data_IF_067400565083
#
_entry.id   IF_067400565083
#
_cell.length_a   1.000
_cell.length_b   1.000
_cell.length_c   1.000
_cell.angle_alpha   90.00
_cell.angle_beta   90.00
_cell.angle_gamma   90.00
#
_symmetry.space_group_name_H-M   'P 1'
#
loop_
_entity.id
_entity.type
_entity.pdbx_description
1 polymer ?
#
# COMPACT_ATOMS: atom_id res chain seq x y z
N UNK A 1 -37.41 3.21 -58.11
CA UNK A 1 -37.28 3.37 -56.62
C UNK A 1 -35.92 2.69 -56.57
N UNK A 2 -34.66 3.03 -55.47
CA UNK A 2 -33.78 2.13 -55.00
C UNK A 2 -33.96 2.11 -53.82
N UNK A 3 -33.96 1.14 -53.19
CA UNK A 3 -33.72 0.76 -51.92
C UNK A 3 -32.31 1.21 -51.31
N UNK A 4 -32.51 1.43 -50.24
CA UNK A 4 -30.77 1.56 -49.20
C UNK A 4 -30.94 0.29 -48.68
N UNK A 5 -29.81 -0.59 -48.92
CA UNK A 5 -29.44 -1.06 -48.22
C UNK A 5 -29.15 -0.82 -46.41
N UNK A 6 -29.67 -1.23 -45.64
CA UNK A 6 -29.25 -0.88 -44.24
C UNK A 6 -27.87 -1.19 -43.99
N UNK A 7 -26.23 -0.37 -43.52
CA UNK A 7 -25.24 -0.63 -42.89
C UNK A 7 -25.39 -0.55 -41.41
N UNK A 8 -25.61 -1.85 -40.63
CA UNK A 8 -25.39 -2.13 -39.52
C UNK A 8 -24.16 -1.91 -39.34
N UNK A 9 -23.80 -1.10 -38.84
CA UNK A 9 -22.38 -0.35 -37.97
C UNK A 9 -22.26 -1.14 -36.85
N UNK A 10 -21.81 -2.32 -36.14
CA UNK A 10 -21.60 -2.78 -35.38
C UNK A 10 -20.55 -2.00 -34.55
N UNK A 11 -20.66 -1.21 -33.65
CA UNK A 11 -20.33 -0.99 -33.09
C UNK A 11 -19.68 -0.93 -31.63
N UNK A 12 -18.82 -1.79 -31.82
CA UNK A 12 -17.83 -2.78 -30.50
C UNK A 12 -17.63 -1.82 -29.55
N UNK A 13 -18.18 -1.11 -29.32
CA UNK A 13 -17.33 -0.20 -27.37
C UNK A 13 -16.41 -1.76 -26.78
N UNK A 14 -15.86 -1.74 -27.24
CA UNK A 14 -14.45 -1.95 -26.27
C UNK A 14 -13.80 -1.29 -24.96
N UNK A 15 -15.32 -1.30 -23.40
CA UNK A 15 -14.82 -1.01 -22.70
C UNK A 15 -13.65 -1.96 -22.59
N UNK A 16 -12.68 -1.11 -22.33
CA UNK A 16 -11.59 -1.94 -21.54
C UNK A 16 -11.95 -1.84 -20.35
N UNK A 17 -12.49 -2.91 -19.35
CA UNK A 17 -12.54 -3.75 -18.54
C UNK A 17 -10.98 -3.61 -18.03
N UNK A 18 -10.94 -1.78 -17.30
CA UNK A 18 -10.20 -1.73 -16.11
C UNK A 18 -10.68 -2.56 -15.15
N UNK A 19 -10.31 -3.84 -15.11
CA UNK A 19 -10.34 -4.73 -13.69
C UNK A 19 -9.79 -3.84 -12.47
N UNK A 20 -10.14 -2.62 -12.20
CA UNK A 20 -9.67 -2.21 -10.94
C UNK A 20 -9.76 -3.55 -9.93
N UNK A 21 -8.35 -3.54 -9.70
CA UNK A 21 -8.55 -5.44 -8.34
C UNK A 21 -9.03 -4.15 -7.41
N UNK A 22 -10.13 -4.55 -6.75
CA UNK A 22 -10.67 -4.46 -5.35
C UNK A 22 -9.71 -4.91 -4.31
N UNK A 23 -10.06 -4.69 -2.86
CA UNK A 23 -9.21 -5.38 -2.44
C UNK A 23 -8.95 -6.62 -2.03
N UNK A 24 -9.75 -7.81 -3.11
CA UNK A 24 -9.94 -8.81 -2.85
C UNK A 24 -8.72 -9.66 -2.18
N UNK A 25 -7.81 -9.49 -3.05
CA UNK A 25 -6.52 -10.02 -2.77
C UNK A 25 -5.64 -9.69 -1.05
N UNK A 26 -6.41 -8.92 -0.51
CA UNK A 26 -5.86 -8.30 0.71
C UNK A 26 -6.72 -8.68 1.85
N UNK A 27 -8.13 -8.59 1.50
CA UNK A 27 -9.48 -8.51 2.38
C UNK A 27 -8.93 -9.40 3.89
N UNK A 28 -8.08 -9.97 4.57
CA UNK A 28 -7.70 -10.81 5.15
C UNK A 28 -6.79 -9.79 6.49
N UNK A 29 -6.33 -8.76 5.86
CA UNK A 29 -5.72 -7.94 6.79
C UNK A 29 -6.79 -7.03 7.03
N UNK A 30 -8.40 -6.96 6.40
CA UNK A 30 -8.84 -6.16 7.34
C UNK A 30 -10.17 -6.56 8.43
N UNK A 31 -10.03 -6.46 9.57
CA UNK A 31 -11.39 -7.09 10.43
C UNK A 31 -12.43 -7.11 10.06
N UNK A 32 -12.65 -8.58 9.86
CA UNK A 32 -13.75 -9.59 9.72
C UNK A 32 -13.80 -9.21 7.66
N UNK A 33 -13.11 -9.16 7.26
CA UNK A 33 -12.50 -9.10 5.72
C UNK A 33 -14.00 -8.07 5.58
N UNK A 34 -14.23 -6.85 6.09
CA UNK A 34 -14.91 -5.71 5.98
C UNK A 34 -14.09 -4.54 5.36
N UNK A 35 -14.11 -3.86 4.21
CA UNK A 35 -13.24 -2.92 4.05
C UNK A 35 -13.80 -1.45 4.35
N UNK A 36 -13.35 -0.68 4.76
CA UNK A 36 -13.97 0.73 5.16
C UNK A 36 -14.73 1.21 3.87
N UNK A 37 -15.84 1.83 4.27
CA UNK A 37 -16.36 2.35 3.04
C UNK A 37 -15.72 4.40 3.79
N UNK A 38 -16.08 5.31 2.48
CA UNK A 38 -15.84 6.56 2.36
C UNK A 38 -15.92 7.44 1.42
N UNK A 39 -16.47 8.63 1.09
CA UNK A 39 -17.09 9.07 0.24
C UNK A 39 -15.83 9.43 -0.85
N UNK A 40 -14.60 9.36 -0.48
CA UNK A 40 -13.52 9.56 -1.12
C UNK A 40 -13.62 8.36 -1.96
N UNK A 41 -13.03 9.25 -3.62
CA UNK A 41 -12.58 7.84 -4.39
C UNK A 41 -10.84 7.66 -4.10
N UNK A 42 -10.76 6.42 -4.36
CA UNK A 42 -9.59 5.89 -4.08
C UNK A 42 -9.25 4.85 -5.19
N UNK A 43 -7.95 4.76 -5.11
CA UNK A 43 -7.98 3.27 -5.48
C UNK A 43 -6.74 1.77 -4.59
N UNK A 44 -7.14 0.89 -4.76
CA UNK A 44 -6.77 -0.25 -3.93
C UNK A 44 -5.46 -0.52 -4.09
N UNK A 45 -4.75 -0.88 -3.73
CA UNK A 45 -3.47 -1.56 -3.54
C UNK A 45 -3.33 -2.73 -2.25
N UNK A 46 -3.15 -3.26 -2.82
CA UNK A 46 -2.70 -4.74 -2.08
C UNK A 46 -1.00 -4.81 -1.82
N UNK A 47 -0.63 -4.67 -0.62
CA UNK A 47 0.78 -5.69 -0.65
C UNK A 47 0.63 -6.52 0.24
N UNK A 48 2.13 -6.90 0.76
CA UNK A 48 2.00 -8.53 1.71
C UNK A 48 1.44 -8.24 3.18
N UNK A 49 2.02 -7.28 3.64
CA UNK A 49 1.57 -7.26 4.91
C UNK A 49 1.12 -5.83 5.24
N UNK A 50 0.15 -5.06 4.03
CA UNK A 50 -0.41 -3.98 4.44
C UNK A 50 -0.82 -3.71 3.11
N UNK A 51 -2.32 -2.82 3.16
CA UNK A 51 -3.23 -2.34 1.98
C UNK A 51 -3.22 -0.83 1.97
N UNK A 52 -3.56 -0.12 1.38
CA UNK A 52 -3.49 1.02 1.13
C UNK A 52 -4.41 1.38 -0.09
N UNK A 53 -5.63 2.12 0.58
CA UNK A 53 -6.14 3.11 -0.24
C UNK A 53 -5.65 4.21 -0.47
N UNK A 54 -5.76 4.82 -1.67
CA UNK A 54 -4.97 5.83 -2.50
C UNK A 54 -5.78 6.71 -3.03
N UNK A 55 -5.42 8.50 -2.42
CA UNK A 55 -5.95 9.17 -2.91
C UNK A 55 -5.29 9.66 -4.45
N UNK A 56 -5.45 9.67 -5.45
CA UNK A 56 -5.01 9.68 -7.17
C UNK A 56 -5.32 11.54 -7.06
N UNK A 57 -6.06 12.20 -6.03
CA UNK A 57 -6.29 13.85 -6.29
C UNK A 57 -5.15 14.22 -4.93
N UNK A 58 -5.13 13.59 -4.16
CA UNK A 58 -3.81 14.16 -3.28
C UNK A 58 -2.66 13.53 -3.12
N UNK A 59 -2.49 12.60 -3.70
CA UNK A 59 -1.44 11.37 -4.10
C UNK A 59 -0.84 11.01 -2.70
N UNK A 60 -1.76 10.81 -1.86
CA UNK A 60 -1.16 9.85 -0.69
C UNK A 60 -2.35 8.90 -0.29
N UNK A 61 -2.02 7.93 0.88
CA UNK A 61 -3.01 6.88 0.88
C UNK A 61 -4.12 7.96 1.56
N UNK A 62 -5.69 7.77 1.60
CA UNK A 62 -6.86 8.22 2.29
C UNK A 62 -6.47 7.29 3.72
N UNK A 63 -6.23 6.01 3.80
CA UNK A 63 -5.76 5.03 5.28
C UNK A 63 -5.11 4.11 4.27
N UNK A 64 -4.01 3.36 5.51
CA UNK A 64 -3.62 2.12 5.39
C UNK A 64 -4.50 0.96 6.07
N UNK A 65 -4.23 -0.11 6.01
CA UNK A 65 -4.57 -1.22 7.15
C UNK A 65 -3.55 -2.02 6.82
N UNK A 66 -3.19 -2.21 8.69
CA UNK A 66 -1.37 -3.55 8.95
C UNK A 66 -2.54 -4.44 9.53
N UNK A 67 -2.56 -5.65 9.75
CA UNK A 67 -2.76 -6.75 10.36
C UNK A 67 -1.76 -7.50 11.35
N UNK A 68 -1.37 -7.08 13.02
CA UNK A 68 -0.25 -7.35 13.51
C UNK A 68 -0.40 -7.70 14.29
N UNK A 69 0.93 -8.44 14.72
CA UNK A 69 0.73 -10.03 15.74
C UNK A 69 1.75 -10.22 16.43
N UNK A 70 1.81 -10.08 18.14
CA UNK A 70 3.02 -10.55 18.46
C UNK A 70 4.45 -11.37 18.37
N UNK A 71 3.76 -12.56 17.63
CA UNK A 71 4.86 -13.39 16.67
C UNK A 71 5.59 -12.84 15.52
N UNK A 72 4.30 -11.93 14.23
CA UNK A 72 5.39 -10.63 13.59
C UNK A 72 5.80 -10.27 14.14
N UNK A 73 6.05 -9.64 15.27
CA UNK A 73 6.83 -8.24 15.72
C UNK A 73 8.31 -8.64 16.48
N UNK A 74 8.14 -10.03 17.30
CA UNK A 74 9.17 -10.91 17.47
C UNK A 74 10.13 -11.29 16.61
N UNK A 75 9.79 -11.27 15.38
CA UNK A 75 11.05 -12.02 14.26
C UNK A 75 12.03 -11.40 14.18
N UNK A 76 13.33 -11.62 13.62
CA UNK A 76 14.52 -11.24 13.22
C UNK A 76 13.86 -10.15 12.17
N UNK A 77 13.88 -9.21 11.92
CA UNK A 77 13.42 -7.45 11.04
C UNK A 77 14.92 -7.52 9.72
N UNK A 78 14.55 -7.69 9.06
CA UNK A 78 15.02 -7.48 7.49
C UNK A 78 15.64 -5.97 7.80
N UNK A 79 16.91 -5.92 6.86
CA UNK A 79 17.61 -4.81 7.38
C UNK A 79 16.73 -3.57 6.39
N UNK A 80 17.16 -2.48 6.61
CA UNK A 80 15.96 -1.14 6.49
C UNK A 80 16.85 -0.95 4.77
N UNK A 81 16.11 -1.17 3.94
CA UNK A 81 16.78 -0.57 2.54
C UNK A 81 16.85 0.83 2.32
N UNK A 82 15.69 1.67 2.44
CA UNK A 82 15.64 3.64 2.49
C UNK A 82 15.78 3.67 0.56
N UNK A 83 15.23 2.69 0.06
CA UNK A 83 14.91 2.24 -1.68
C UNK A 83 13.67 2.69 -1.56
N UNK A 84 13.48 4.45 -1.80
CA UNK A 84 12.19 4.32 -2.54
C UNK A 84 12.47 4.19 -3.60
N UNK A 85 10.92 3.74 -4.12
CA UNK A 85 10.76 4.07 -5.58
C UNK A 85 8.90 4.80 -5.84
N UNK A 86 8.58 5.21 -7.11
CA UNK A 86 7.61 5.14 -7.47
C UNK A 86 6.66 4.29 -7.88
N UNK A 87 4.96 4.39 -7.59
CA UNK A 87 4.03 3.42 -8.23
C UNK A 87 3.59 3.34 -8.93
N UNK A 88 4.09 2.09 -9.46
CA UNK A 88 4.10 2.01 -10.91
C UNK A 88 2.38 1.48 -11.56
N UNK A 89 1.56 0.68 -10.29
CA UNK A 89 0.77 0.68 -10.33
C UNK A 89 -0.64 1.31 -10.81
N UNK A 90 -0.04 2.75 -10.46
CA UNK A 90 -0.59 3.74 -10.32
C UNK A 90 -0.70 5.01 -11.79
N UNK A 91 -1.91 4.74 -12.32
CA UNK A 91 -1.12 6.24 -13.55
C UNK A 91 0.08 7.24 -13.36
N UNK A 92 0.77 7.68 -14.15
CA UNK A 92 1.49 8.46 -13.70
C UNK A 92 1.11 10.27 -12.90
N UNK A 93 0.33 10.40 -13.62
CA UNK A 93 -0.65 11.33 -13.58
C UNK A 93 -1.04 11.67 -12.42
N UNK A 94 -1.34 10.19 -11.71
CA UNK A 94 -2.06 9.59 -10.30
C UNK A 94 -0.88 9.79 -8.66
N UNK A 95 0.33 9.42 -9.15
CA UNK A 95 0.96 8.95 -8.45
C UNK A 95 1.49 9.70 -7.88
N UNK A 96 2.36 9.79 -6.71
CA UNK A 96 3.70 10.77 -6.33
C UNK A 96 4.96 10.19 -6.67
N UNK A 97 5.76 11.22 -7.04
CA UNK A 97 7.43 11.39 -7.39
C UNK A 97 8.23 11.48 -6.28
N UNK A 98 9.50 11.03 -6.08
CA UNK A 98 11.05 11.06 -5.96
C UNK A 98 11.34 12.52 -5.68
N UNK A 99 11.07 13.02 -6.97
CA UNK A 99 10.76 14.72 -7.05
C UNK A 99 10.42 15.80 -6.48
N UNK A 100 9.24 15.26 -5.66
CA UNK A 100 8.06 15.96 -5.24
C UNK A 100 8.40 16.33 -3.93
N UNK A 101 9.01 15.10 -3.43
CA UNK A 101 9.43 15.59 -1.81
C UNK A 101 10.72 16.36 -1.46
N UNK A 102 11.48 16.60 -2.80
CA UNK A 102 13.01 17.07 -3.21
C UNK A 102 12.85 18.20 -2.84
N UNK A 103 13.44 18.85 -1.26
CA UNK A 103 13.80 19.99 -1.37
C UNK A 103 12.46 20.79 -1.19
N UNK A 104 11.80 19.70 -0.49
CA UNK A 104 9.92 20.30 0.03
C UNK A 104 10.37 20.77 1.48
N UNK A 105 11.17 20.51 2.38
CA UNK A 105 11.48 20.57 3.69
C UNK A 105 10.40 19.53 4.28
N UNK A 106 9.82 18.56 3.94
CA UNK A 106 9.09 17.53 4.51
C UNK A 106 9.45 16.24 4.00
N UNK A 107 9.40 15.02 5.45
CA UNK A 107 10.09 13.89 4.93
C UNK A 107 9.32 12.98 4.41
N UNK A 108 9.31 11.94 3.74
CA UNK A 108 9.02 10.50 3.21
C UNK A 108 8.33 9.79 4.62
N UNK A 109 6.97 10.68 5.44
CA UNK A 109 6.72 9.88 6.64
C UNK A 109 5.97 8.77 5.90
N UNK A 110 5.87 7.47 6.24
CA UNK A 110 5.47 6.11 5.95
C UNK A 110 3.84 6.16 7.01
N UNK A 111 2.76 6.03 6.34
CA UNK A 111 1.63 5.08 6.73
C UNK A 111 2.16 3.81 7.42
N UNK A 112 2.13 2.70 6.35
CA UNK A 112 2.68 1.86 6.88
C UNK A 112 3.98 0.93 7.15
N UNK A 113 4.29 1.34 8.95
CA UNK A 113 6.04 1.40 8.55
C UNK A 113 6.66 0.61 8.23
N UNK A 114 8.03 0.81 8.14
CA UNK A 114 9.04 -0.36 7.46
C UNK A 114 9.55 -1.21 8.50
N UNK A 115 9.45 -0.17 9.92
CA UNK A 115 9.64 -1.11 11.19
C UNK A 115 8.82 -2.17 11.29
N UNK A 116 7.64 -2.04 10.83
CA UNK A 116 6.23 -3.47 11.24
C UNK A 116 6.64 -4.59 9.98
N UNK A 117 7.52 -4.59 8.92
CA UNK A 117 7.67 -5.47 8.01
C UNK A 117 8.60 -6.68 8.47
N UNK A 118 8.10 -7.83 8.59
CA UNK A 118 8.70 -9.38 8.62
C UNK A 118 9.48 -9.58 7.98
N UNK A 119 10.16 -9.11 6.82
CA UNK A 119 10.05 -10.26 5.36
C UNK A 119 10.64 -9.08 4.36
N UNK A 120 12.02 -9.42 3.85
CA UNK A 120 12.77 -8.30 3.10
C UNK A 120 11.57 -8.03 1.73
N UNK A 121 10.90 -8.25 1.19
CA UNK A 121 9.72 -8.39 0.59
C UNK A 121 8.70 -6.99 0.84
N UNK A 122 7.98 -7.26 2.37
CA UNK A 122 7.25 -6.55 2.78
C UNK A 122 8.32 -5.06 3.11
N UNK A 123 9.04 -5.19 3.52
CA UNK A 123 9.96 -4.33 3.61
C UNK A 123 10.66 -3.23 2.73
N UNK A 124 10.78 -3.90 1.37
CA UNK A 124 10.77 -2.95 0.04
C UNK A 124 9.49 -2.31 -0.18
N UNK A 125 8.38 -3.16 -0.22
CA UNK A 125 6.85 -2.58 -0.46
C UNK A 125 6.52 -1.41 0.35
N UNK A 126 7.20 -1.36 1.83
CA UNK A 126 7.02 -0.02 2.55
C UNK A 126 7.48 0.95 2.04
N UNK A 127 8.17 1.60 1.61
CA UNK A 127 8.94 1.96 0.60
C UNK A 127 8.45 2.60 -0.81
N UNK A 128 7.40 2.37 -0.87
CA UNK A 128 6.42 2.50 -2.38
C UNK A 128 5.92 3.95 -1.96
N UNK A 129 6.65 5.14 -2.69
CA UNK A 129 5.54 6.74 -2.86
C UNK A 129 3.93 6.68 -2.61
N UNK A 130 3.36 5.46 -3.05
CA UNK A 130 2.17 5.12 -2.21
C UNK A 130 1.87 5.31 -1.21
N UNK A 131 2.70 4.64 -0.31
CA UNK A 131 2.41 4.95 1.34
C UNK A 131 2.98 5.62 2.39
N UNK A 132 3.62 6.93 1.25
CA UNK A 132 3.95 8.40 2.08
C UNK A 132 2.94 9.13 1.97
N UNK A 133 3.19 10.26 3.02
CA UNK A 133 2.67 11.64 3.55
C UNK A 133 3.81 12.15 3.70
N UNK A 134 3.90 13.91 2.94
CA UNK A 134 4.48 15.18 3.28
C UNK A 134 4.26 14.93 5.16
N UNK A 135 4.90 14.81 5.74
CA UNK A 135 4.85 14.72 7.11
C UNK A 135 6.40 15.88 7.58
N UNK A 136 5.95 16.57 8.52
CA UNK A 136 7.05 17.42 9.21
C UNK A 136 7.95 16.61 9.55
N UNK A 137 9.46 16.90 9.70
CA UNK A 137 10.59 16.37 10.10
C UNK A 137 10.36 16.37 11.41
N UNK A 138 10.17 16.99 12.49
CA UNK A 138 10.13 16.80 13.73
C UNK A 138 8.54 15.79 14.52
N UNK A 139 7.83 16.26 13.35
CA UNK A 139 7.13 15.19 13.58
C UNK A 139 6.94 13.50 13.23
N UNK A 140 7.52 13.68 12.57
CA UNK A 140 8.09 12.28 11.48
C UNK A 140 9.30 11.51 12.93
N UNK A 141 10.25 12.00 13.07
CA UNK A 141 11.32 11.43 13.66
C UNK A 141 11.13 11.70 14.83
N UNK A 142 10.19 12.21 15.57
CA UNK A 142 9.85 12.72 16.78
C UNK A 142 9.09 11.75 17.43
N UNK A 143 7.48 12.98 17.66
CA UNK A 143 6.33 12.35 18.31
C UNK A 143 6.16 11.15 17.39
N UNK A 144 5.40 11.25 16.16
CA UNK A 144 5.14 10.04 15.62
C UNK A 144 5.62 8.65 15.92
N UNK A 145 7.27 8.58 15.33
CA UNK A 145 8.20 7.30 15.35
C UNK A 145 7.81 6.81 17.19
N UNK A 146 8.40 8.03 18.40
CA UNK A 146 8.23 7.77 19.36
C UNK A 146 7.51 7.65 20.38
N UNK A 147 6.33 7.88 20.22
CA UNK A 147 4.86 8.47 21.13
C UNK A 147 3.84 7.55 20.61
N UNK A 148 3.49 7.71 19.20
CA UNK A 148 2.86 6.80 18.39
C UNK A 148 3.16 5.40 17.48
N UNK A 149 4.28 5.44 17.12
CA UNK A 149 4.51 3.87 16.66
C UNK A 149 5.16 2.92 17.11
N UNK A 150 5.90 3.47 18.21
CA UNK A 150 6.49 2.26 19.37
C UNK A 150 5.93 2.41 19.97
N UNK A 151 5.20 2.59 20.94
CA UNK A 151 4.18 2.72 21.61
C UNK A 151 2.84 1.74 20.82
N UNK A 152 2.52 1.85 19.98
CA UNK A 152 1.75 0.88 19.19
C UNK A 152 2.24 -1.25 18.68
N UNK A 153 3.65 -0.26 18.74
CA UNK A 153 4.54 -1.85 18.53
C UNK A 153 4.41 -2.45 19.94
N UNK A 154 4.37 -1.45 21.25
CA UNK A 154 4.98 -2.10 22.49
C UNK A 154 3.39 -2.67 22.76
N UNK A 155 2.38 -2.42 22.36
CA UNK A 155 0.89 -2.57 22.57
C UNK A 155 0.45 -4.04 21.79
N UNK A 156 0.61 -4.43 20.49
CA UNK A 156 0.69 -5.60 20.05
C UNK A 156 2.03 -6.68 20.56
N UNK A 157 2.89 -6.49 21.10
CA UNK A 157 3.82 -7.29 21.32
C UNK A 157 2.76 -7.86 22.89
N UNK A 158 1.97 -7.29 23.44
CA UNK A 158 1.52 -7.69 24.61
C UNK A 158 -0.13 -8.07 24.54
N UNK A 159 -0.06 -8.14 23.14
CA UNK A 159 -1.98 -8.36 22.87
C UNK A 159 -1.63 -9.81 22.83
N UNK A 160 -3.04 -10.51 23.17
CA UNK A 160 -3.64 -11.89 23.10
C UNK A 160 -3.27 -12.29 21.44
N UNK A 161 -3.72 -11.45 20.81
CA UNK A 161 -4.42 -11.88 19.22
C UNK A 161 -3.64 -10.52 18.00
N UNK A 162 -4.36 -10.94 17.11
CA UNK A 162 -4.39 -10.09 15.71
C UNK A 162 -4.78 -8.87 16.57
N UNK A 163 -4.08 -7.56 15.93
CA UNK A 163 -4.42 -5.95 16.48
C UNK A 163 -4.12 -5.74 14.95
N UNK A 164 -5.51 -4.78 14.70
CA UNK A 164 -5.48 -4.04 13.39
C UNK A 164 -5.38 -2.79 13.62
N UNK A 165 -4.31 -2.31 12.53
CA UNK A 165 -4.03 -0.95 12.50
C UNK A 165 -4.72 -0.31 10.64
N UNK A 166 -4.90 0.62 11.04
CA UNK A 166 -5.00 1.96 10.44
C UNK A 166 -4.89 3.18 10.34
N UNK A 167 -3.79 3.53 9.33
CA UNK A 167 -2.74 4.68 9.34
C UNK A 167 -3.67 5.40 8.33
N UNK A 168 -3.80 7.10 8.63
CA UNK A 168 -3.92 7.51 7.38
C UNK A 168 -3.37 9.63 7.55
N UNK A 169 -4.33 10.44 7.11
CA UNK A 169 -4.08 11.91 7.25
C UNK A 169 -4.86 12.40 6.47
N UNK A 170 -5.76 13.86 7.14
CA UNK A 170 -6.60 14.58 6.39
C UNK A 170 -5.98 16.09 6.78
N UNK A 171 -7.31 16.62 6.06
CA UNK A 171 -6.94 18.10 6.08
C UNK A 171 -5.76 18.64 4.91
N UNK A 172 -5.77 19.88 4.26
CA UNK A 172 -4.97 20.62 3.27
C UNK A 172 -4.14 21.29 4.13
N UNK A 173 -3.00 21.22 4.48
CA UNK A 173 -2.16 22.99 4.46
C UNK A 173 -1.11 22.89 3.40
N UNK A 174 -1.63 22.77 1.74
CA UNK A 174 -0.81 22.92 0.97
C UNK A 174 -0.23 21.93 0.06
N UNK A 175 0.38 21.85 -1.22
CA UNK A 175 0.98 20.70 -1.32
C UNK A 175 2.79 21.17 -1.46
N UNK A 176 3.23 19.72 -1.82
CA UNK A 176 4.50 19.52 -2.08
C UNK A 176 4.49 19.59 -3.40
N UNK A 177 5.91 19.46 -4.35
CA UNK A 177 6.62 19.27 -5.94
C UNK A 177 5.58 19.89 -6.82
N UNK A 178 6.36 19.38 -8.02
CA UNK A 178 5.27 19.96 -9.63
C UNK A 178 4.21 19.09 -9.37
N UNK A 179 3.85 17.91 -9.05
CA UNK A 179 2.62 17.04 -9.11
C UNK A 179 1.82 17.25 -8.01
N UNK A 180 1.85 18.63 -6.98
CA UNK A 180 0.95 18.76 -6.06
C UNK A 180 0.76 17.57 -5.07
N UNK A 181 1.70 16.96 -4.68
CA UNK A 181 1.44 16.34 -3.27
C UNK A 181 0.59 16.78 -2.17
N UNK A 182 -0.52 16.72 -1.76
CA UNK A 182 -1.25 17.14 -0.58
C UNK A 182 -0.79 16.87 0.68
N UNK A 183 -0.01 18.46 1.26
CA UNK A 183 0.51 18.16 2.68
C UNK A 183 -0.84 18.14 3.79
N UNK A 184 -1.26 17.11 4.62
CA UNK A 184 -1.96 16.95 5.71
C UNK A 184 -1.82 18.13 6.65
N UNK A 185 -2.84 18.45 6.98
CA UNK A 185 -3.01 18.64 8.62
C UNK A 185 -2.96 18.31 9.71
N UNK A 186 -3.52 16.85 9.40
CA UNK A 186 -3.18 16.15 10.86
C UNK A 186 -2.96 14.46 10.49
N UNK A 187 -2.38 13.67 11.13
CA UNK A 187 -2.16 12.28 11.01
C UNK A 187 -3.24 11.82 11.64
N UNK A 188 -3.00 10.41 11.71
CA UNK A 188 -4.12 9.57 12.40
C UNK A 188 -3.76 8.64 12.90
N UNK A 189 -3.53 7.08 13.59
CA UNK A 189 -3.52 5.68 13.97
C UNK A 189 -4.77 5.56 14.60
N UNK A 190 -5.19 4.60 14.12
CA UNK A 190 -6.61 4.04 14.95
C UNK A 190 -5.85 2.65 15.02
N UNK A 191 -6.28 2.03 16.56
CA UNK A 191 -5.50 0.53 17.06
C UNK A 191 -6.78 0.24 17.43
N UNK A 192 -7.27 -1.52 16.52
CA UNK A 192 -8.00 -1.89 17.49
C UNK A 192 -7.98 -3.15 17.98
N UNK A 193 -8.42 -3.87 18.71
CA UNK A 193 -8.19 -4.97 19.53
C UNK A 193 -9.10 -5.96 19.85
N UNK A 194 -9.57 -6.70 18.72
CA UNK A 194 -10.58 -7.53 19.06
C UNK A 194 -11.09 -8.15 20.04
N UNK A 195 -10.23 -9.08 20.33
CA UNK A 195 -9.74 -9.94 22.09
C UNK A 195 -10.75 -8.78 22.77
N UNK A 196 -10.19 -7.53 23.25
CA UNK A 196 -10.88 -6.72 23.98
C UNK A 196 -12.34 -6.14 23.58
N UNK A 197 -12.75 -5.96 22.48
CA UNK A 197 -13.54 -5.21 21.80
C UNK A 197 -13.09 -4.06 22.18
N UNK A 198 -11.92 -3.01 21.88
CA UNK A 198 -11.63 -1.86 22.23
C UNK A 198 -10.89 -1.36 20.72
N UNK A 199 -11.64 0.43 20.36
CA UNK A 199 -10.47 0.82 19.62
C UNK A 199 -10.23 2.17 20.46
N UNK A 200 -9.18 2.62 19.95
CA UNK A 200 -8.39 4.16 20.22
C UNK A 200 -7.73 5.04 19.02
N UNK A 201 -7.41 6.07 18.96
CA UNK A 201 -7.38 6.43 17.63
C UNK A 201 -6.36 7.62 18.25
N UNK A 202 -5.09 7.83 18.03
CA UNK A 202 -3.90 8.74 17.98
C UNK A 202 -4.10 10.23 16.60
N UNK A 203 -4.13 11.42 17.31
CA UNK A 203 -4.52 12.04 16.45
C UNK A 203 -3.76 13.47 16.57
N UNK A 204 -2.80 13.76 15.90
CA UNK A 204 -1.57 14.70 15.75
C UNK A 204 -1.54 15.55 14.78
N UNK A 205 -1.47 16.73 14.83
CA UNK A 205 -0.97 17.71 14.05
C UNK A 205 0.21 17.83 12.91
N UNK A 206 0.34 17.93 11.62
CA UNK A 206 1.42 17.91 10.91
C UNK A 206 2.28 18.71 11.31
N UNK A 207 2.88 19.38 12.25
CA UNK A 207 3.84 20.61 12.70
C UNK A 207 5.32 20.07 13.28
N UNK A 208 6.11 21.00 13.32
CA UNK A 208 6.84 20.34 13.78
C UNK A 208 7.19 20.79 15.38
N UNK A 209 6.05 21.46 16.01
CA UNK A 209 5.28 21.47 17.01
C UNK A 209 4.74 21.22 17.85
N UNK A 210 4.21 20.19 17.30
CA UNK A 210 3.23 19.16 17.05
C UNK A 210 3.36 18.60 18.85
N UNK A 211 2.32 18.25 19.53
CA UNK A 211 2.04 18.11 20.80
C UNK A 211 1.67 16.78 21.16
N UNK A 212 1.67 15.61 22.00
CA UNK A 212 1.02 14.76 22.11
C UNK A 212 -0.29 15.19 22.98
N UNK A 213 -1.62 14.69 22.45
CA UNK A 213 -2.77 14.55 22.72
C UNK A 213 -2.86 13.08 23.35
N UNK A 214 -4.14 13.71 24.37
CA UNK A 214 -4.72 11.92 24.77
C UNK A 214 -5.43 11.49 23.33
N UNK A 215 -5.42 9.75 23.13
CA UNK A 215 -5.77 9.32 22.19
C UNK A 215 -7.59 9.58 21.99
N UNK A 216 -8.14 9.76 20.97
CA UNK A 216 -9.54 10.16 20.71
C UNK A 216 -10.36 9.00 20.46
N UNK A 217 -11.73 8.59 20.64
CA UNK A 217 -12.65 7.60 20.33
C UNK A 217 -12.56 7.14 18.87
N UNK A 218 -13.21 6.35 18.74
CA UNK A 218 -13.53 5.10 17.11
C UNK A 218 -14.54 6.61 16.68
N UNK A 219 -15.39 6.57 17.45
CA UNK A 219 -16.75 7.74 16.74
C UNK A 219 -16.26 9.24 16.41
N UNK A 220 -15.45 9.65 17.41
CA UNK A 220 -14.60 11.24 16.86
C UNK A 220 -14.10 11.28 15.94
N UNK A 221 -13.03 9.86 15.62
CA UNK A 221 -11.87 9.47 14.08
C UNK A 221 -13.05 9.68 13.28
N UNK A 222 -14.13 8.74 13.09
CA UNK A 222 -15.10 8.13 11.89
C UNK A 222 -15.51 9.89 11.56
N UNK A 223 -16.00 10.44 12.95
CA UNK A 223 -16.63 11.90 11.98
C UNK A 223 -15.24 13.36 11.58
N UNK A 224 -14.24 12.99 12.27
CA UNK A 224 -13.03 13.91 11.41
C UNK A 224 -12.67 13.30 10.30
N UNK A 225 -12.81 11.83 9.71
CA UNK A 225 -12.60 11.88 8.48
C UNK A 225 -13.30 11.38 7.59
N UNK A 226 -14.51 10.98 7.99
CA UNK A 226 -15.60 10.89 7.15
C UNK A 226 -15.60 9.05 6.69
N UNK A 227 -14.75 8.67 7.19
CA UNK A 227 -14.38 7.10 6.80
C UNK A 227 -14.93 6.46 8.05
N UNK A 228 -16.17 5.33 7.86
CA UNK A 228 -16.27 4.40 8.66
C UNK A 228 -15.72 3.07 8.44
N UNK A 229 -14.99 2.37 9.21
CA UNK A 229 -13.91 1.25 9.85
C UNK A 229 -14.45 0.08 9.12
N UNK A 230 -15.42 -0.01 9.33
CA UNK A 230 -16.34 -1.35 10.00
C UNK A 230 -15.98 -2.01 11.08
N UNK A 231 -15.50 -1.49 12.09
CA UNK A 231 -14.86 -2.10 13.61
C UNK A 231 -16.28 -2.52 14.50
N UNK A 232 -16.50 -4.23 14.45
CA UNK A 232 -17.40 -4.77 15.16
C UNK A 232 -17.70 -4.26 16.84
N UNK A 233 -17.59 -2.92 17.03
CA UNK A 233 -17.53 -2.63 18.83
C UNK A 233 -18.94 -2.86 18.80
N UNK A 234 -19.02 -3.33 20.41
CA UNK A 234 -20.32 -3.33 21.26
C UNK A 234 -20.97 -1.95 21.55
N UNK A 235 -21.95 -1.31 21.14
CA UNK A 235 -22.26 -0.30 21.62
C UNK A 235 -22.09 -0.48 23.26
N UNK A 236 -21.68 0.12 24.27
CA UNK A 236 -21.38 0.15 25.80
C UNK A 236 -22.79 -0.18 26.30
N UNK A 237 -22.91 -1.61 26.79
CA UNK A 237 -24.45 -1.82 27.87
C UNK A 237 -24.83 -2.55 27.42
N UNK A 238 -24.44 -3.75 26.95
CA UNK A 238 -25.00 -5.13 27.13
C UNK A 238 -24.57 -6.21 26.40
N UNK A 239 -24.05 -7.15 27.61
CA UNK A 239 -22.80 -8.75 28.06
C UNK A 239 -24.46 -9.41 26.95
N UNK A 240 -23.48 -9.82 25.73
CA UNK A 240 -24.13 -10.98 25.13
C UNK A 240 -22.69 -11.93 24.64
N UNK A 241 -22.25 -12.57 25.81
CA UNK A 241 -21.44 -13.74 25.35
C UNK A 241 -22.01 -14.46 24.67
N UNK A 242 -21.07 -14.19 22.95
CA UNK A 242 -21.19 -15.52 22.08
C UNK A 242 -19.67 -16.20 22.36
N UNK A 243 -20.49 -17.61 22.81
CA UNK A 243 -19.35 -18.23 22.85
C UNK A 243 -18.52 -18.97 21.61
N UNK A 244 -17.01 -19.51 22.17
CA UNK A 244 -16.26 -19.96 21.34
C UNK A 244 -16.21 -20.17 19.87
N UNK A 245 -15.42 -19.84 18.87
CA UNK A 245 -14.77 -20.53 17.44
C UNK A 245 -14.10 -21.09 17.96
N UNK A 246 -13.65 -22.51 17.39
CA UNK A 246 -12.40 -23.53 17.71
C UNK A 246 -11.08 -23.05 17.48
N UNK A 247 -9.86 -24.52 18.17
CA UNK A 247 -8.45 -24.43 18.22
C UNK A 247 -8.50 -24.37 16.55
N UNK A 248 -7.06 -23.68 16.78
CA UNK A 248 -6.49 -22.99 15.48
C UNK A 248 -6.24 -24.15 14.53
N UNK A 249 -6.79 -24.38 13.19
CA UNK A 249 -6.57 -25.34 12.04
C UNK A 249 -5.12 -24.49 11.95
N UNK A 250 -4.07 -25.61 12.17
CA UNK A 250 -2.74 -26.35 11.21
C UNK A 250 -2.34 -24.64 10.25
N UNK A 251 -1.74 -23.40 10.25
CA UNK A 251 -1.33 -22.91 9.91
C UNK A 251 -1.28 -22.94 8.08
N UNK A 252 -1.95 -23.47 7.25
CA UNK A 252 -1.11 -23.66 5.66
C UNK A 252 -0.25 -22.24 5.60
N UNK A 253 0.63 -22.81 4.70
CA UNK A 253 1.15 -21.48 4.13
C UNK A 253 -0.43 -20.75 3.08
N UNK A 254 -0.42 -19.32 3.67
CA UNK A 254 -0.91 -18.61 2.98
C UNK A 254 -0.63 -18.42 1.68
N UNK A 255 -1.19 -18.57 0.59
CA UNK A 255 -0.81 -17.69 -0.64
C UNK A 255 0.05 -16.51 -0.71
N UNK A 256 0.54 -16.49 -0.89
CA UNK A 256 1.34 -14.94 -1.16
C UNK A 256 0.57 -14.07 -2.37
N UNK A 257 -0.68 -13.13 -1.31
CA UNK A 257 -0.95 -11.78 -2.15
C UNK A 257 0.13 -11.09 -2.34
N UNK A 258 -0.34 -10.53 -3.83
CA UNK A 258 0.60 -9.90 -4.49
C UNK A 258 2.42 -9.99 -4.63
N UNK A 259 2.50 -11.40 -4.96
CA UNK A 259 3.75 -11.81 -4.64
C UNK A 259 4.76 -11.69 -5.18
N UNK A 260 4.80 -10.44 -6.09
CA UNK A 260 6.04 -10.18 -6.91
C UNK A 260 6.42 -8.46 -7.24
N UNK A 261 5.46 -8.08 -6.49
CA UNK A 261 5.39 -6.40 -6.30
C UNK A 261 6.44 -6.03 -5.27
N UNK A 262 7.56 -4.99 -5.55
CA UNK A 262 8.23 -4.36 -7.02
C UNK A 262 9.30 -5.64 -6.67
N UNK A 263 9.54 -6.72 -8.09
CA UNK A 263 10.76 -7.02 -7.95
C UNK A 263 11.56 -5.98 -9.28
N UNK A 264 12.73 -6.01 -8.43
CA UNK A 264 13.43 -4.92 -8.75
C UNK A 264 14.64 -5.66 -9.61
N UNK A 265 15.58 -5.54 -10.71
CA UNK A 265 16.50 -6.04 -11.31
C UNK A 265 17.46 -5.05 -11.66
N UNK A 266 18.76 -4.42 -11.29
CA UNK A 266 19.80 -3.80 -11.84
C UNK A 266 20.94 -4.83 -12.77
N UNK A 267 20.95 -5.40 -12.70
CA UNK A 267 21.30 -6.70 -13.95
C UNK A 267 20.29 -8.23 -13.49
N UNK A 268 20.78 -9.26 -14.95
CA UNK A 268 20.20 -10.35 -14.91
C UNK A 268 20.30 -11.39 -13.44
N UNK A 269 19.24 -11.84 -12.52
CA UNK A 269 18.87 -12.47 -11.48
C UNK A 269 18.45 -13.81 -11.87
N UNK A 270 19.01 -14.95 -12.07
CA UNK A 270 18.25 -16.15 -12.67
C UNK A 270 16.99 -16.63 -10.83
N UNK A 271 17.77 -16.30 -9.97
CA UNK A 271 17.09 -16.37 -8.50
C UNK A 271 15.57 -15.49 -8.62
N UNK A 272 15.97 -14.08 -8.98
CA UNK A 272 14.54 -13.33 -8.97
C UNK A 272 13.53 -14.03 -10.14
N UNK A 273 14.29 -14.08 -11.05
CA UNK A 273 13.16 -14.81 -12.15
C UNK A 273 12.90 -16.21 -12.00
N UNK A 274 13.37 -16.91 -11.73
CA UNK A 274 12.81 -18.67 -11.27
C UNK A 274 11.64 -18.37 -10.41
N UNK A 275 11.93 -17.29 -9.36
CA UNK A 275 10.86 -17.37 -8.41
C UNK A 275 9.85 -16.33 -8.97
N UNK A 276 9.63 -15.51 -10.04
CA UNK A 276 8.62 -15.07 -10.61
C UNK A 276 8.36 -16.39 -11.26
N UNK A 277 8.84 -16.93 -12.56
CA UNK A 277 8.41 -18.36 -13.30
C UNK A 277 7.49 -18.84 -12.76
N UNK A 278 8.30 -19.29 -11.18
CA UNK A 278 7.73 -20.60 -10.69
C UNK A 278 6.09 -19.84 -10.34
N UNK A 279 5.70 -18.68 -10.15
CA UNK A 279 4.53 -18.14 -9.74
C UNK A 279 3.71 -18.06 -10.72
N UNK A 280 4.22 -17.19 -12.20
CA UNK A 280 3.32 -17.72 -12.79
C UNK A 280 2.37 -19.28 -13.50
N UNK A 281 3.46 -19.93 -13.28
CA UNK A 281 3.29 -21.87 -13.22
C UNK A 281 2.45 -22.55 -12.35
N UNK A 282 2.33 -21.69 -11.09
CA UNK A 282 1.20 -22.07 -10.16
C UNK A 282 -0.11 -20.68 -10.01
N UNK A 283 -0.24 -20.38 -11.44
CA UNK A 283 -1.18 -19.67 -12.10
C UNK A 283 -1.63 -18.53 -11.03
N UNK A 284 -0.66 -17.93 -10.39
CA UNK A 284 -1.04 -16.47 -9.08
C UNK A 284 -0.52 -15.31 -9.85
N UNK A 285 -0.37 -15.37 -11.56
CA UNK A 285 -0.31 -13.95 -11.69
C UNK A 285 -0.51 -13.95 -12.92
N UNK A 286 -1.29 -12.80 -13.27
CA UNK A 286 -2.41 -12.89 -14.48
C UNK A 286 -1.58 -11.59 -15.70
N UNK A 287 -1.06 -10.87 -15.20
CA UNK A 287 -0.12 -10.31 -16.14
C UNK A 287 0.76 -9.67 -15.57
N UNK A 288 2.03 -9.57 -16.74
CA UNK A 288 3.30 -8.89 -15.81
C UNK A 288 3.42 -7.93 -16.99
N UNK A 289 4.10 -6.40 -15.98
CA UNK A 289 4.52 -5.28 -16.84
C UNK A 289 6.03 -4.96 -16.46
N UNK A 290 7.34 -4.85 -17.22
CA UNK A 290 8.09 -4.43 -17.11
C UNK A 290 8.07 -2.78 -17.67
N UNK A 291 8.41 -1.80 -16.35
CA UNK A 291 9.12 -0.82 -16.39
C UNK A 291 10.38 -0.52 -16.26
N UNK A 292 10.56 0.38 -17.74
CA UNK A 292 12.17 0.65 -17.59
C UNK A 292 12.17 2.17 -17.76
N UNK A 293 13.46 2.64 -17.50
CA UNK A 293 13.46 4.27 -18.25
C UNK A 293 14.87 3.77 -19.55
N UNK A 294 15.93 3.84 -18.82
CA UNK A 294 16.81 3.21 -19.98
C UNK A 294 17.55 1.97 -20.34
N UNK A 295 17.01 1.05 -19.79
CA UNK A 295 18.00 -0.45 -19.73
C UNK A 295 16.63 -1.08 -20.37
N UNK A 296 17.04 -1.30 -21.90
CA UNK A 296 16.47 -1.40 -23.00
C UNK A 296 16.66 -3.07 -22.98
N UNK A 297 17.57 -3.56 -23.02
CA UNK A 297 18.63 -5.04 -23.04
C UNK A 297 18.20 -5.79 -21.98
N UNK A 298 18.77 -5.23 -20.85
CA UNK A 298 18.76 -6.05 -19.95
C UNK A 298 16.87 -6.35 -20.01
N UNK A 299 15.98 -5.26 -20.30
CA UNK A 299 14.64 -5.46 -20.26
C UNK A 299 14.24 -6.41 -20.92
N UNK A 300 14.68 -6.86 -22.15
CA UNK A 300 14.21 -7.49 -23.40
C UNK A 300 14.43 -8.71 -22.88
N UNK A 301 15.86 -8.74 -21.94
CA UNK A 301 16.39 -10.21 -21.66
C UNK A 301 15.42 -11.03 -20.92
N UNK A 302 15.28 -10.17 -19.85
CA UNK A 302 14.28 -10.29 -18.81
C UNK A 302 12.95 -10.95 -19.31
N UNK A 303 12.35 -10.35 -19.81
CA UNK A 303 10.65 -10.43 -20.87
C UNK A 303 11.02 -11.63 -21.37
N UNK A 304 11.92 -11.90 -22.56
CA UNK A 304 12.94 -13.17 -23.53
C UNK A 304 12.71 -14.78 -22.36
N UNK A 305 13.51 -14.52 -21.03
CA UNK A 305 13.37 -15.41 -19.94
C UNK A 305 12.46 -15.80 -19.40
N UNK A 306 11.41 -14.61 -19.38
CA UNK A 306 9.71 -15.42 -18.94
C UNK A 306 9.06 -15.84 -19.93
N UNK A 307 9.04 -15.15 -21.00
CA UNK A 307 8.15 -15.91 -22.00
C UNK A 307 9.02 -17.03 -22.54
N UNK A 308 10.11 -17.10 -22.53
CA UNK A 308 10.27 -18.75 -23.09
C UNK A 308 10.08 -19.84 -22.44
N UNK A 309 9.68 -19.66 -21.14
CA UNK A 309 9.65 -20.56 -19.92
C UNK A 309 7.78 -20.56 -19.50
N UNK A 310 6.91 -19.74 -19.81
CA UNK A 310 5.94 -19.25 -19.69
C UNK A 310 5.08 -18.93 -21.32
N UNK A 311 3.57 -18.83 -20.72
CA UNK A 311 2.85 -18.88 -21.81
C UNK A 311 2.45 -17.15 -21.75
N UNK A 312 2.70 -16.55 -20.91
CA UNK A 312 2.62 -15.46 -20.21
C UNK A 312 3.11 -13.95 -21.15
N UNK A 313 2.43 -13.27 -21.93
CA UNK A 313 2.72 -12.58 -22.57
C UNK A 313 3.27 -10.99 -21.60
N UNK A 314 4.50 -10.76 -21.93
CA UNK A 314 5.38 -9.47 -21.01
C UNK A 314 5.14 -8.08 -21.70
N UNK A 315 4.25 -7.16 -21.21
CA UNK A 315 4.13 -5.99 -21.24
C UNK A 315 5.50 -5.12 -21.06
N UNK A 316 6.12 -4.55 -21.98
CA UNK A 316 6.87 -3.43 -21.55
C UNK A 316 6.44 -1.96 -21.78
N UNK A 317 7.20 -1.35 -20.78
CA UNK A 317 6.46 -0.05 -20.52
C UNK A 317 7.98 1.22 -20.35
N UNK A 318 8.02 1.87 -21.29
CA UNK A 318 9.41 3.02 -21.19
C UNK A 318 8.62 3.95 -20.56
N UNK A 319 9.36 4.32 -19.27
CA UNK A 319 8.96 5.52 -18.53
C UNK A 319 9.74 5.89 -17.71
N UNK A 320 10.18 7.58 -18.37
CA UNK A 320 11.37 8.24 -17.84
C UNK A 320 10.90 9.26 -16.54
N UNK A 321 11.07 8.74 -15.67
CA UNK A 321 10.84 10.20 -14.53
C UNK A 321 11.31 11.24 -15.24
N UNK A 322 10.52 12.53 -15.10
CA UNK A 322 11.75 13.91 -15.08
C UNK A 322 12.73 14.33 -15.38
N UNK A 323 13.35 14.87 -15.45
CA UNK A 323 15.29 15.07 -15.43
C UNK A 323 14.63 16.00 -14.52
N UNK A 324 15.83 15.58 -13.69
CA UNK A 324 15.98 16.64 -12.56
C UNK A 324 17.28 16.68 -11.61
N UNK A 325 17.87 18.06 -11.29
CA UNK A 325 19.24 17.96 -11.29
C UNK A 325 20.09 18.05 -9.88
N UNK A 326 18.73 17.22 -8.65
CA UNK A 326 19.56 16.43 -7.97
C UNK A 326 18.35 15.49 -7.19
N UNK A 327 17.60 14.84 -7.97
CA UNK A 327 16.97 13.22 -7.28
C UNK A 327 17.95 13.03 -8.47
N UNK A 328 18.47 11.52 -7.79
CA UNK A 328 19.13 10.45 -8.55
C UNK A 328 18.36 9.24 -8.43
N UNK A 329 17.65 9.11 -9.56
CA UNK A 329 16.80 7.86 -10.13
C UNK A 329 17.91 6.77 -10.65
N UNK A 330 17.42 5.79 -10.16
CA UNK A 330 18.14 4.30 -10.38
C UNK A 330 17.51 3.90 -12.06
N UNK A 331 17.71 4.93 -12.83
CA UNK A 331 17.48 5.01 -14.58
C UNK A 331 17.96 3.36 -15.06
N UNK A 332 19.05 2.91 -14.80
CA UNK A 332 19.04 1.55 -15.29
C UNK A 332 18.28 0.18 -14.40
N UNK A 333 17.34 0.45 -13.58
CA UNK A 333 16.66 -0.50 -12.93
C UNK A 333 15.51 -0.97 -13.71
N UNK A 334 14.89 -1.76 -13.92
CA UNK A 334 13.68 -2.24 -13.60
C UNK A 334 12.89 -2.76 -12.45
N UNK A 335 11.87 -2.31 -12.83
CA UNK A 335 11.01 -2.54 -12.01
C UNK A 335 9.91 -3.58 -12.60
N UNK A 336 9.60 -4.74 -12.06
CA UNK A 336 8.71 -5.98 -12.21
C UNK A 336 7.62 -5.69 -11.96
N UNK A 337 6.38 -5.03 -12.28
CA UNK A 337 5.38 -5.23 -11.69
C UNK A 337 4.26 -6.48 -12.28
N UNK A 338 3.67 -6.98 -11.60
CA UNK A 338 2.90 -8.47 -11.40
C UNK A 338 1.07 -7.74 -11.22
N UNK A 339 0.35 -8.34 -11.52
CA UNK A 339 -1.33 -8.41 -11.28
C UNK A 339 -1.52 -9.72 -10.86
N UNK A 340 -2.13 -10.20 -10.27
CA UNK A 340 -3.11 -11.49 -9.61
C UNK A 340 -3.81 -11.23 -10.05
N UNK A 341 -4.33 -12.46 -10.31
CA UNK A 341 -6.07 -13.05 -10.53
C UNK A 341 -6.87 -12.76 -9.53
#
# INVERSE_FOLDING_TARGET
>A
MKSPRHLLALLALLFSLSAFAAFEDCRDLFPNQQIPSTPQVGRDLCFDSFAIYYSPHDKKAIYTVEKLSREQLSTNRPRRTNQFYEEARLPYAERALLSDYRGSGYDRGHNAPAGDMTNERAMAQSFSMANMMPQARQNNQGIWAKNVEEPTRGYVKRAAGDIYIFTGSTGNSGSIGKNRVTIPSHLYKLVYDPNKNIAWAYWIENSNEAKMMPPITYQELTQKTGIDFHLPLSNDGNKQVTTASEPPKTKEQKAFIGGWYPVFFEELSFSKLNSVINNIKMGKVENIQLQYDRNENLTKQIALQIESQTNLPISLLQSSPPESTAVTYKRNRIMLVTYSR
#
